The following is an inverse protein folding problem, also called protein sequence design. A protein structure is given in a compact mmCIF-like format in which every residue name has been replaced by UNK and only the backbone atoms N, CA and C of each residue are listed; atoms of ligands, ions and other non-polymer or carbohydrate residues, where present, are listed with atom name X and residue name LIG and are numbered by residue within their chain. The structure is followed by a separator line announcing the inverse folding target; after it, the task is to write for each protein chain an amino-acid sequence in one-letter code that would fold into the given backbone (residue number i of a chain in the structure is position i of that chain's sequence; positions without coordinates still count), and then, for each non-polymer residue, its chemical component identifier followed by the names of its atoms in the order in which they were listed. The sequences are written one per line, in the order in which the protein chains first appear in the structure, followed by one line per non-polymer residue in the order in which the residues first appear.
data_IF_197893056972
#
_entry.id   IF_197893056972
#
_cell.length_a   1.000
_cell.length_b   1.000
_cell.length_c   1.000
_cell.angle_alpha   90.00
_cell.angle_beta   90.00
_cell.angle_gamma   90.00
#
_symmetry.space_group_name_H-M   'P 1'
#
loop_
_entity.id
_entity.type
_entity.pdbx_description
1 polymer ?
#
# COMPACT_ATOMS: atom_id res chain seq x y z
N UNK A 1 -20.74 40.37 -2.53
CA UNK A 1 -21.14 40.31 -1.19
C UNK A 1 -21.95 39.30 -0.44
N UNK A 2 -20.76 38.22 -0.24
CA UNK A 2 -20.87 36.91 0.34
C UNK A 2 -20.22 36.93 1.67
N UNK A 3 -21.34 37.68 2.65
CA UNK A 3 -21.21 37.73 4.15
C UNK A 3 -21.52 36.26 4.57
N UNK A 4 -20.53 36.04 5.17
CA UNK A 4 -20.11 35.71 6.79
C UNK A 4 -21.09 34.55 7.53
N UNK A 5 -21.55 33.06 7.08
CA UNK A 5 -21.87 32.23 7.51
C UNK A 5 -20.60 31.70 8.39
N UNK A 6 -19.59 31.80 8.78
CA UNK A 6 -18.42 31.28 9.70
C UNK A 6 -18.64 32.21 10.85
N UNK A 7 -19.19 33.56 11.02
CA UNK A 7 -19.34 34.03 12.37
C UNK A 7 -20.39 33.49 13.12
N UNK A 8 -21.87 33.61 12.23
CA UNK A 8 -23.16 32.53 13.02
C UNK A 8 -22.62 31.56 13.27
N UNK A 9 -21.78 30.23 12.97
CA UNK A 9 -21.59 29.62 13.65
C UNK A 9 -20.77 29.25 14.86
N UNK A 10 -19.97 30.35 14.69
CA UNK A 10 -18.93 30.54 16.04
C UNK A 10 -19.96 31.09 17.03
N UNK A 11 -21.19 32.00 17.20
CA UNK A 11 -22.11 32.54 18.27
C UNK A 11 -22.73 31.04 19.05
N UNK A 12 -23.34 30.53 17.50
CA UNK A 12 -24.10 29.14 18.29
C UNK A 12 -23.37 27.65 18.84
N UNK A 13 -22.11 28.03 18.89
CA UNK A 13 -20.92 27.53 19.77
C UNK A 13 -20.74 27.85 21.33
N UNK A 14 -21.01 29.02 21.26
CA UNK A 14 -20.67 29.75 22.53
C UNK A 14 -21.81 30.13 23.77
N UNK A 15 -23.26 29.43 23.02
CA UNK A 15 -24.00 29.95 23.82
C UNK A 15 -24.54 27.86 24.89
N UNK A 16 -23.88 27.29 24.76
CA UNK A 16 -24.37 25.60 25.23
C UNK A 16 -23.11 25.20 25.93
N UNK A 17 -22.54 26.31 26.95
CA UNK A 17 -21.75 26.09 27.56
C UNK A 17 -22.02 26.64 29.23
N UNK A 18 -23.24 26.00 29.82
CA UNK A 18 -23.48 25.64 31.21
C UNK A 18 -24.04 24.66 31.66
N UNK A 19 -23.34 23.80 32.51
CA UNK A 19 -23.69 23.06 33.73
C UNK A 19 -23.67 21.77 32.78
N UNK A 20 -22.85 21.04 33.34
CA UNK A 20 -22.66 19.19 33.39
C UNK A 20 -21.37 19.21 34.21
N UNK A 21 -21.57 19.20 35.37
CA UNK A 21 -20.76 18.76 36.35
C UNK A 21 -20.96 17.30 37.13
N UNK A 22 -19.98 16.21 37.90
CA UNK A 22 -19.92 15.17 38.00
C UNK A 22 -20.57 14.00 37.63
N UNK A 23 -19.61 12.70 37.46
CA UNK A 23 -19.95 11.51 38.65
C UNK A 23 -18.86 10.45 38.47
N UNK A 24 -17.84 10.34 38.77
CA UNK A 24 -17.55 8.49 39.20
C UNK A 24 -17.07 7.84 37.46
N UNK A 25 -16.20 7.82 37.19
CA UNK A 25 -15.95 6.68 36.47
C UNK A 25 -14.95 5.41 36.95
N UNK A 26 -16.01 4.54 37.48
CA UNK A 26 -16.12 3.05 37.44
C UNK A 26 -15.69 2.11 36.39
N UNK A 27 -14.24 1.80 36.48
CA UNK A 27 -13.63 0.34 35.72
C UNK A 27 -14.74 -0.41 35.20
N UNK A 28 -14.51 -0.77 33.98
CA UNK A 28 -15.16 -1.23 33.19
C UNK A 28 -14.28 -2.35 32.57
N UNK A 29 -14.04 -4.00 32.58
CA UNK A 29 -12.99 -4.48 32.18
C UNK A 29 -12.36 -4.42 31.07
N UNK A 30 -11.00 -4.89 30.77
CA UNK A 30 -10.34 -4.76 29.50
C UNK A 30 -10.83 -6.28 28.37
N UNK A 31 -11.64 -5.78 27.53
CA UNK A 31 -11.84 -6.64 26.60
C UNK A 31 -10.89 -6.19 25.23
N UNK A 32 -9.97 -8.18 25.46
CA UNK A 32 -8.75 -7.83 24.46
C UNK A 32 -8.94 -7.47 23.23
N UNK A 33 -8.43 -6.52 22.85
CA UNK A 33 -7.91 -5.67 22.00
C UNK A 33 -6.39 -5.85 21.11
N UNK A 34 -6.07 -7.24 20.86
CA UNK A 34 -4.86 -6.87 19.53
C UNK A 34 -4.70 -5.95 18.59
N UNK A 35 -4.87 -4.41 19.52
CA UNK A 35 -4.43 -3.59 17.84
C UNK A 35 -3.31 -2.85 18.54
N UNK A 36 -2.02 -3.46 18.94
CA UNK A 36 -0.48 -3.80 18.82
C UNK A 36 -0.51 -2.96 17.07
N UNK A 37 -1.23 -2.06 15.97
CA UNK A 37 -0.61 -1.55 15.11
C UNK A 37 1.23 -1.08 15.17
N UNK A 38 1.57 -2.01 14.64
CA UNK A 38 2.83 -1.45 14.88
C UNK A 38 2.58 -0.18 13.68
N UNK A 39 3.73 1.24 13.75
CA UNK A 39 3.43 2.35 13.64
C UNK A 39 3.89 2.89 12.09
N UNK A 40 4.13 1.93 11.37
CA UNK A 40 5.48 1.23 10.11
C UNK A 40 4.39 0.33 9.10
N UNK A 41 3.05 0.16 9.70
CA UNK A 41 2.58 -1.36 8.66
C UNK A 41 2.41 -0.54 7.16
N UNK A 42 3.50 -0.50 6.62
CA UNK A 42 3.53 -1.00 5.25
C UNK A 42 2.52 -1.32 4.61
N UNK A 43 1.30 -2.00 4.41
CA UNK A 43 0.25 -2.45 4.20
C UNK A 43 -1.05 -1.46 4.19
N UNK A 44 -0.96 -0.70 5.08
CA UNK A 44 -1.43 0.91 5.78
C UNK A 44 -1.22 1.83 4.66
N UNK A 45 -2.49 2.44 4.58
CA UNK A 45 -2.20 3.69 3.41
C UNK A 45 -1.16 4.92 4.38
N UNK A 46 -1.27 4.77 5.38
CA UNK A 46 -0.66 5.98 6.33
C UNK A 46 1.17 5.28 6.72
N UNK A 47 0.94 3.77 6.73
CA UNK A 47 2.43 3.20 6.36
C UNK A 47 2.87 3.39 4.98
N UNK A 48 2.42 3.08 4.26
CA UNK A 48 2.68 3.29 2.79
C UNK A 48 3.37 5.17 2.45
N UNK A 49 2.69 6.04 2.91
CA UNK A 49 3.01 7.17 2.74
C UNK A 49 3.97 7.55 3.96
N UNK A 50 4.56 7.14 4.61
CA UNK A 50 5.95 7.15 5.50
C UNK A 50 6.56 6.79 4.99
N UNK A 51 7.06 5.30 4.73
CA UNK A 51 7.69 4.60 3.92
C UNK A 51 8.60 5.30 2.71
N UNK A 52 7.37 6.19 1.77
CA UNK A 52 7.50 6.92 0.11
C UNK A 52 8.41 7.91 0.93
N UNK A 53 7.86 8.72 1.75
CA UNK A 53 8.85 9.74 2.50
C UNK A 53 10.19 9.63 2.55
N UNK A 54 9.95 8.23 3.54
CA UNK A 54 11.51 7.94 4.22
C UNK A 54 12.40 7.65 2.70
N UNK A 55 12.11 6.97 1.98
CA UNK A 55 12.06 6.56 0.66
C UNK A 55 12.99 7.66 -0.03
N UNK A 56 12.11 9.07 -0.12
CA UNK A 56 12.63 10.35 -0.53
C UNK A 56 13.93 10.56 -0.43
N UNK A 57 13.86 10.66 1.48
CA UNK A 57 14.64 11.01 1.45
C UNK A 57 16.09 10.01 1.57
N UNK A 58 16.05 9.41 1.48
CA UNK A 58 17.22 8.20 1.51
C UNK A 58 17.81 8.74 -0.45
N UNK A 59 16.64 8.65 -1.14
CA UNK A 59 17.39 9.12 -2.34
C UNK A 59 17.76 10.78 -2.11
N UNK A 60 17.54 11.66 -1.65
CA UNK A 60 18.41 12.69 -1.21
C UNK A 60 19.68 12.66 -0.82
N UNK A 61 19.49 12.12 0.43
CA UNK A 61 21.03 11.98 1.12
C UNK A 61 21.69 10.97 0.01
N UNK A 62 21.38 9.79 -0.64
CA UNK A 62 21.85 9.14 -1.54
C UNK A 62 23.23 10.12 -2.76
N UNK A 63 21.68 10.85 -3.27
CA UNK A 63 22.02 11.96 -4.21
C UNK A 63 23.59 12.93 -3.78
N UNK A 64 23.31 13.67 -2.37
CA UNK A 64 24.69 13.81 -1.31
C UNK A 64 25.63 12.76 -1.48
N UNK A 65 25.81 11.83 -1.17
CA UNK A 65 26.78 10.87 -1.53
C UNK A 65 27.11 11.12 -2.76
N UNK A 66 26.79 10.89 -3.65
CA UNK A 66 27.29 10.76 -4.99
C UNK A 66 28.03 12.17 -5.33
N UNK A 67 27.58 13.18 -4.74
CA UNK A 67 27.89 14.76 -5.29
C UNK A 67 29.43 14.81 -3.95
N UNK A 68 29.28 14.36 -2.93
CA UNK A 68 30.53 13.78 -2.05
C UNK A 68 31.61 13.09 -2.30
N UNK A 69 31.46 12.25 -3.13
CA UNK A 69 32.07 10.91 -4.01
C UNK A 69 32.54 11.44 -5.46
N UNK A 70 32.19 12.42 -5.74
CA UNK A 70 32.73 13.19 -6.88
C UNK A 70 33.39 14.31 -6.29
N UNK A 71 33.25 14.93 -5.04
CA UNK A 71 34.59 16.00 -4.88
C UNK A 71 35.51 15.12 -4.13
N UNK A 72 35.21 14.10 -3.36
CA UNK A 72 36.52 13.25 -2.81
C UNK A 72 37.70 13.16 -4.29
N UNK A 73 37.16 12.16 -5.31
CA UNK A 73 37.53 11.68 -6.05
C UNK A 73 38.53 12.99 -7.07
N UNK A 74 37.96 14.23 -7.22
CA UNK A 74 37.96 15.49 -7.43
C UNK A 74 39.68 15.95 -6.89
N UNK A 75 39.27 16.23 -5.37
CA UNK A 75 40.22 16.38 -4.55
C UNK A 75 41.77 15.21 -4.77
N UNK A 76 41.37 13.80 -4.46
CA UNK A 76 42.33 12.68 -4.79
C UNK A 76 43.48 12.84 -5.65
N UNK A 77 42.93 13.53 -6.91
CA UNK A 77 43.83 13.30 -8.39
C UNK A 77 44.60 14.83 -8.30
N UNK A 78 43.98 15.59 -7.38
CA UNK A 78 44.74 16.67 -7.43
C UNK A 78 45.85 16.67 -5.62
N UNK A 79 45.90 16.31 -4.86
CA UNK A 79 46.68 15.73 -3.69
C UNK A 79 47.64 16.04 -4.17
N UNK A 80 48.55 16.80 -3.17
CA UNK A 80 50.42 17.52 -3.25
C UNK A 80 51.22 16.58 -2.31
N UNK A 81 50.31 16.26 -0.91
CA UNK A 81 50.51 15.16 0.07
C UNK A 81 50.09 13.78 0.19
N UNK A 82 50.94 13.11 0.21
CA UNK A 82 50.91 11.87 1.24
C UNK A 82 49.42 11.38 2.04
N UNK A 83 49.93 12.34 3.05
CA UNK A 83 48.84 12.29 3.75
C UNK A 83 47.28 12.72 3.29
N UNK A 84 47.16 13.60 2.59
CA UNK A 84 45.88 14.19 2.44
C UNK A 84 45.16 13.27 1.18
N UNK A 85 46.55 12.29 0.30
CA UNK A 85 46.07 11.53 -0.33
C UNK A 85 45.15 10.07 0.56
N UNK A 86 46.15 9.63 1.72
CA UNK A 86 45.44 9.15 2.48
C UNK A 86 44.30 9.21 3.36
N UNK A 87 44.10 10.62 3.67
CA UNK A 87 42.74 10.83 4.09
C UNK A 87 41.74 11.04 3.28
N UNK A 88 41.87 11.31 2.04
CA UNK A 88 40.79 11.41 1.06
C UNK A 88 40.25 9.77 0.79
N UNK A 89 41.40 8.97 0.61
CA UNK A 89 41.29 7.39 0.43
C UNK A 89 40.26 7.11 1.27
N UNK A 90 40.54 6.97 2.58
CA UNK A 90 39.73 6.35 3.76
C UNK A 90 38.24 6.57 3.81
N UNK A 91 38.32 8.62 3.46
CA UNK A 91 36.76 8.88 3.35
C UNK A 91 36.05 8.31 2.28
N UNK A 92 36.85 8.07 1.07
CA UNK A 92 36.17 7.67 -0.21
C UNK A 92 35.67 6.67 0.52
N UNK A 93 36.42 5.72 0.77
CA UNK A 93 36.12 4.23 1.01
C UNK A 93 35.08 4.43 2.13
N UNK A 94 34.91 4.96 3.24
CA UNK A 94 33.81 4.79 4.11
C UNK A 94 32.51 5.47 3.13
N UNK A 95 32.22 6.62 2.35
CA UNK A 95 32.01 7.10 1.53
C UNK A 95 30.55 6.40 0.88
N UNK A 96 31.84 5.36 -0.04
CA UNK A 96 31.55 4.51 -0.99
C UNK A 96 30.53 3.37 -0.46
N UNK A 97 30.81 2.53 0.52
CA UNK A 97 30.30 1.54 1.42
C UNK A 97 29.14 1.58 2.45
N UNK A 98 29.30 2.99 2.49
CA UNK A 98 27.67 3.79 3.12
C UNK A 98 27.12 3.97 1.78
N UNK A 99 27.41 3.99 1.22
CA UNK A 99 26.79 4.51 -0.29
C UNK A 99 25.89 3.26 -0.93
N UNK A 100 26.97 2.31 -0.91
CA UNK A 100 26.33 1.21 -1.06
C UNK A 100 25.29 0.31 -0.16
N UNK A 101 25.39 0.47 0.95
CA UNK A 101 24.39 0.07 2.05
C UNK A 101 23.03 1.03 1.58
N UNK A 102 23.09 1.98 1.26
CA UNK A 102 22.34 2.76 1.18
C UNK A 102 21.33 2.44 -0.60
N UNK A 103 22.16 1.87 -1.08
CA UNK A 103 21.76 1.99 -2.71
C UNK A 103 20.66 0.62 -2.50
N UNK A 104 21.68 -0.42 -1.68
CA UNK A 104 21.13 -2.22 -1.88
C UNK A 104 19.78 -1.48 -0.73
N UNK A 105 19.94 -0.95 0.30
CA UNK A 105 18.36 -0.85 1.26
C UNK A 105 17.53 0.09 0.50
N UNK A 106 17.59 1.09 -0.43
CA UNK A 106 16.78 2.35 -1.17
C UNK A 106 15.96 0.60 -1.98
N UNK A 107 16.54 -0.05 -3.16
CA UNK A 107 16.32 -1.61 -3.76
C UNK A 107 15.43 -2.11 -3.08
N UNK A 108 15.89 -2.82 -2.17
CA UNK A 108 14.98 -3.47 -1.33
C UNK A 108 13.83 -2.97 -0.66
N UNK A 109 13.80 -1.81 -0.22
CA UNK A 109 12.40 -0.75 0.12
C UNK A 109 11.62 -0.44 -0.69
N UNK A 110 11.92 -0.46 -1.83
CA UNK A 110 11.30 0.05 -3.18
C UNK A 110 11.24 -1.14 -4.05
N UNK A 111 11.22 -2.63 -3.64
CA UNK A 111 10.97 -3.56 -3.81
C UNK A 111 9.38 -4.04 -2.78
N UNK A 112 10.12 -4.15 -1.84
CA UNK A 112 8.51 -4.59 -0.61
C UNK A 112 7.45 -3.87 -0.93
N UNK A 113 7.83 -2.14 -1.44
CA UNK A 113 6.38 -1.44 -1.48
C UNK A 113 5.40 -1.95 -2.61
N UNK A 114 5.88 -2.62 -3.74
CA UNK A 114 5.62 -3.45 -4.95
C UNK A 114 4.79 -4.82 -4.35
N UNK A 115 4.64 -5.25 -3.18
CA UNK A 115 4.25 -5.91 -3.04
C UNK A 115 2.43 -5.89 -3.15
N UNK A 116 1.34 -7.03 -3.48
CA UNK A 116 0.28 -6.65 -3.73
C UNK A 116 0.11 -6.28 -2.13
N UNK A 117 -1.16 -5.52 -1.71
CA UNK A 117 -1.68 -5.49 -0.89
C UNK A 117 -2.85 -5.75 -1.29
N UNK A 118 -3.67 -7.03 -0.60
CA UNK A 118 -5.72 -7.29 -0.54
C UNK A 118 -6.19 -6.13 0.03
N UNK A 119 -7.60 -5.96 -0.58
CA UNK A 119 -8.49 -5.07 0.00
C UNK A 119 -8.65 -3.85 0.26
N UNK A 120 -7.01 -3.53 -0.48
CA UNK A 120 -7.31 -1.96 -1.03
C UNK A 120 -8.89 -1.15 -1.66
N UNK A 121 -8.91 -0.03 -1.90
CA UNK A 121 -9.93 0.73 -2.93
C UNK A 121 -8.84 0.83 -4.10
N UNK A 122 -9.96 1.23 -5.34
CA UNK A 122 -9.19 1.20 -6.20
C UNK A 122 -8.90 2.52 -6.67
N UNK A 123 -9.14 3.38 -5.88
CA UNK A 123 -8.29 4.77 -5.97
C UNK A 123 -7.19 4.46 -4.84
N UNK A 124 -6.75 4.08 -3.93
CA UNK A 124 -5.85 3.73 -3.12
C UNK A 124 -4.69 2.90 -3.77
N UNK A 125 -5.10 1.76 -4.49
CA UNK A 125 -4.04 1.25 -5.78
C UNK A 125 -3.75 2.11 -6.65
N UNK A 126 -4.59 2.92 -7.26
CA UNK A 126 -4.13 3.84 -8.26
C UNK A 126 -3.07 4.44 -7.81
N UNK A 127 -3.25 5.72 -6.99
CA UNK A 127 -2.32 6.15 -6.01
C UNK A 127 -0.99 5.51 -5.68
N UNK A 128 -1.07 4.49 -5.06
CA UNK A 128 -0.01 3.81 -4.87
C UNK A 128 1.03 3.56 -6.16
N UNK A 129 0.43 2.96 -6.70
CA UNK A 129 1.18 2.87 -8.27
C UNK A 129 2.11 4.08 -8.48
N UNK A 130 1.44 5.16 -9.10
CA UNK A 130 1.65 6.47 -9.20
C UNK A 130 3.18 6.69 -8.54
N UNK A 131 3.05 6.65 -7.10
CA UNK A 131 3.66 6.94 -5.90
C UNK A 131 5.34 6.18 -5.99
N UNK A 132 4.41 4.67 -6.24
CA UNK A 132 6.07 4.12 -6.64
C UNK A 132 6.57 4.00 -7.52
N UNK A 133 5.67 4.29 -8.79
CA UNK A 133 6.39 4.43 -9.79
C UNK A 133 7.34 5.40 -9.95
N UNK A 134 6.80 6.71 -9.54
CA UNK A 134 8.01 8.25 -9.49
C UNK A 134 8.94 7.98 -8.39
N UNK A 135 8.47 7.17 -7.30
CA UNK A 135 10.07 6.88 -6.35
C UNK A 135 10.98 5.72 -7.25
N UNK A 136 10.60 5.07 -7.56
CA UNK A 136 11.67 4.09 -8.56
C UNK A 136 12.20 5.12 -9.37
N UNK A 137 11.42 5.59 -10.22
CA UNK A 137 12.24 6.48 -11.65
C UNK A 137 13.19 7.45 -10.64
N UNK A 138 12.97 7.92 -9.94
CA UNK A 138 14.04 9.01 -9.01
C UNK A 138 15.07 8.23 -8.53
N UNK A 139 14.89 6.94 -8.54
CA UNK A 139 16.23 6.31 -7.93
C UNK A 139 17.02 5.50 -8.95
N UNK A 140 16.15 4.87 -9.91
CA UNK A 140 16.79 4.81 -11.02
C UNK A 140 17.61 6.18 -12.17
N UNK A 141 17.36 7.10 -11.63
CA UNK A 141 17.87 8.42 -12.37
C UNK A 141 19.11 8.88 -11.14
N UNK A 142 19.12 8.48 -10.07
CA UNK A 142 20.06 8.57 -8.75
C UNK A 142 21.15 7.68 -8.94
N UNK A 143 20.75 6.15 -9.45
CA UNK A 143 21.99 5.30 -10.11
C UNK A 143 22.67 5.97 -10.90
N UNK A 144 21.98 6.03 -12.30
CA UNK A 144 22.78 6.77 -13.52
C UNK A 144 22.85 7.81 -13.22
N UNK A 145 23.25 8.64 -12.67
CA UNK A 145 24.12 9.89 -11.80
C UNK A 145 25.09 9.26 -11.16
N UNK A 146 24.87 8.43 -10.64
CA UNK A 146 26.27 8.09 -9.56
C UNK A 146 27.16 7.19 -10.70
N UNK A 147 26.78 6.27 -12.02
CA UNK A 147 27.17 5.67 -12.89
C UNK A 147 28.03 6.80 -13.89
N UNK A 148 27.78 8.22 -14.09
CA UNK A 148 28.18 8.98 -14.87
C UNK A 148 29.07 9.51 -14.25
N UNK A 149 29.48 9.51 -12.82
CA UNK A 149 30.40 10.11 -11.82
C UNK A 149 31.90 9.59 -11.96
N UNK A 150 31.27 8.00 -11.76
CA UNK A 150 32.50 6.88 -11.52
C UNK A 150 33.01 6.97 -13.04
N UNK A 151 32.08 6.87 -14.05
CA UNK A 151 32.66 6.59 -15.35
C UNK A 151 33.54 7.89 -15.50
N UNK A 152 33.38 9.40 -15.28
CA UNK A 152 34.01 10.43 -15.55
C UNK A 152 35.49 10.15 -14.60
N UNK A 153 35.24 10.04 -13.63
CA UNK A 153 36.87 9.96 -12.45
C UNK A 153 37.58 8.82 -13.42
N UNK A 154 37.14 7.48 -13.84
CA UNK A 154 37.70 6.35 -14.29
C UNK A 154 38.57 7.01 -15.32
N UNK A 155 37.65 7.83 -16.45
CA UNK A 155 38.32 8.68 -17.38
C UNK A 155 39.76 9.97 -17.27
N UNK A 156 39.38 10.37 -16.39
CA UNK A 156 39.91 11.27 -15.87
C UNK A 156 41.55 10.67 -15.10
N UNK A 157 41.04 9.56 -14.00
CA UNK A 157 42.40 8.91 -14.12
C UNK A 157 42.92 8.00 -15.15
N UNK A 158 42.63 7.61 -16.29
CA UNK A 158 43.43 6.91 -17.11
C UNK A 158 44.06 8.04 -18.30
N UNK A 159 43.66 9.13 -18.51
CA UNK A 159 44.61 10.38 -18.78
C UNK A 159 45.61 10.73 -17.68
N UNK A 160 45.18 10.71 -16.44
CA UNK A 160 46.50 10.81 -15.16
C UNK A 160 47.67 9.99 -15.76
N UNK A 161 47.32 8.72 -15.80
CA UNK A 161 48.09 7.82 -16.33
C UNK A 161 48.78 7.41 -17.36
N UNK A 162 47.87 8.12 -18.09
CA UNK A 162 48.97 8.06 -19.65
C UNK A 162 50.19 9.38 -19.16
N UNK A 163 49.57 10.44 -18.69
CA UNK A 163 50.21 11.56 -18.59
C UNK A 163 51.58 10.94 -17.56
N UNK A 164 51.81 10.33 -16.74
CA UNK A 164 53.06 9.65 -15.94
C UNK A 164 53.16 9.07 -16.38
N UNK A 165 53.32 7.80 -16.87
CA UNK A 165 53.83 7.17 -18.07
C UNK A 165 54.79 7.48 -19.19
N UNK A 166 54.43 8.91 -19.93
CA UNK A 166 54.74 9.34 -20.88
C UNK A 166 56.08 10.41 -20.16
N UNK A 167 55.59 10.60 -18.77
CA UNK A 167 56.72 11.11 -17.96
C UNK A 167 58.19 9.96 -18.18
N UNK A 168 57.83 8.90 -17.48
CA UNK A 168 59.19 7.57 -17.88
C UNK A 168 59.79 7.39 -19.19
N UNK A 169 58.42 7.14 -19.85
CA UNK A 169 59.10 6.90 -20.88
C UNK A 169 58.26 7.72 -22.25
N UNK A 170 59.03 9.10 -22.77
CA UNK A 170 58.35 10.14 -23.09
C UNK A 170 58.13 9.61 -24.92
N UNK A 171 58.78 8.36 -25.02
CA UNK A 171 58.71 8.06 -26.94
C UNK A 171 57.95 7.02 -26.96
N UNK A 172 56.96 6.20 -25.47
CA UNK A 172 55.78 5.54 -25.97
C UNK A 172 54.94 5.25 -27.10
N UNK A 173 54.85 4.24 -27.64
CA UNK A 173 53.64 3.90 -28.35
C UNK A 173 52.84 4.42 -28.12
N UNK A 174 51.32 4.77 -28.68
CA UNK A 174 50.08 4.27 -28.26
C UNK A 174 49.79 3.20 -28.03
N UNK A 175 49.48 2.23 -28.67
CA UNK A 175 49.79 0.80 -28.06
C UNK A 175 50.11 0.67 -26.76
N UNK A 176 51.60 1.20 -26.63
CA UNK A 176 52.12 0.44 -25.45
C UNK A 176 51.44 1.40 -23.81
N UNK A 177 51.34 2.70 -24.30
CA UNK A 177 50.42 3.37 -23.57
C UNK A 177 48.86 3.26 -22.59
N UNK A 178 48.45 2.55 -24.01
CA UNK A 178 47.04 1.58 -23.72
C UNK A 178 47.27 0.78 -23.32
N UNK A 179 48.09 -0.48 -23.51
CA UNK A 179 48.24 -1.52 -22.70
C UNK A 179 49.00 -0.88 -21.29
N UNK A 180 49.34 -0.30 -20.87
CA UNK A 180 49.47 0.03 -19.56
C UNK A 180 47.96 0.92 -18.95
N UNK A 181 47.16 1.61 -19.44
CA UNK A 181 45.85 2.64 -18.53
C UNK A 181 44.96 1.57 -19.19
N UNK A 182 45.14 0.39 -19.54
CA UNK A 182 43.71 -0.43 -20.04
C UNK A 182 43.46 -1.78 -19.17
N UNK A 183 44.86 -1.83 -19.32
CA UNK A 183 44.62 -3.50 -18.56
C UNK A 183 44.74 -3.32 -16.78
N UNK A 184 43.72 -3.51 -16.57
CA UNK A 184 43.19 -3.68 -15.39
C UNK A 184 43.96 -4.69 -14.25
N UNK A 185 44.43 -5.90 -15.15
CA UNK A 185 44.59 -7.43 -14.94
C UNK A 185 46.15 -7.47 -14.58
N UNK A 186 46.73 -6.08 -14.26
CA UNK A 186 48.34 -6.11 -13.61
C UNK A 186 49.25 -6.46 -14.78
N UNK A 187 49.15 -6.41 -15.91
CA UNK A 187 50.35 -6.73 -17.18
C UNK A 187 50.11 -5.02 -17.04
N UNK A 188 49.72 -4.33 -16.89
CA UNK A 188 50.28 -3.27 -17.28
C UNK A 188 51.27 -2.57 -16.01
N UNK A 189 51.50 -2.81 -14.86
CA UNK A 189 52.14 -2.70 -14.05
C UNK A 189 54.42 -3.58 -14.79
N UNK A 190 54.28 -4.51 -15.02
CA UNK A 190 55.27 -5.02 -15.65
C UNK A 190 55.41 -3.84 -16.68
N UNK A 191 54.68 -3.47 -17.63
CA UNK A 191 55.63 -2.53 -18.49
C UNK A 191 55.83 -1.19 -18.18
N UNK A 192 55.65 -1.05 -17.09
CA UNK A 192 55.53 0.20 -16.43
C UNK A 192 56.79 -0.03 -15.45
N UNK A 193 57.44 -1.44 -14.93
CA UNK A 193 58.89 -1.51 -14.15
C UNK A 193 59.43 -1.55 -15.20
N UNK A 194 59.69 -2.29 -16.30
CA UNK A 194 60.32 -2.50 -17.62
C UNK A 194 60.58 -0.60 -17.95
N UNK A 195 59.97 -0.06 -18.11
CA UNK A 195 59.78 1.59 -18.51
C UNK A 195 60.62 2.21 -17.69
N UNK A 196 60.33 1.93 -15.92
CA UNK A 196 61.25 2.52 -14.87
C UNK A 196 62.49 2.17 -15.11
N UNK A 197 63.00 0.68 -15.41
CA UNK A 197 64.34 0.04 -15.51
C UNK A 197 65.30 0.48 -16.57
N UNK A 198 64.64 0.88 -17.45
CA UNK A 198 65.15 1.51 -18.78
C UNK A 198 65.86 2.90 -18.60
N UNK A 199 64.62 4.07 -17.84
CA UNK A 199 65.18 4.89 -17.67
C UNK A 199 66.12 5.70 -16.72
N UNK A 200 66.65 6.92 -17.92
CA UNK A 200 68.01 7.14 -16.61
C UNK A 200 67.28 8.27 -15.85
N UNK A 201 66.15 8.83 -15.39
CA UNK A 201 65.14 9.26 -14.46
C UNK A 201 64.47 8.29 -13.11
N UNK A 202 65.69 7.73 -12.69
CA UNK A 202 65.22 6.28 -11.50
C UNK A 202 64.58 7.53 -10.60
N UNK A 203 64.69 8.38 -9.99
CA UNK A 203 63.77 9.05 -9.09
C UNK A 203 62.30 9.69 -9.55
N UNK A 204 62.20 10.30 -10.61
CA UNK A 204 60.97 11.02 -10.60
C UNK A 204 60.53 9.61 -11.24
N UNK A 205 60.65 8.44 -11.96
CA UNK A 205 60.35 7.35 -12.41
C UNK A 205 59.30 6.31 -11.37
N UNK A 206 60.19 6.07 -9.98
CA UNK A 206 59.94 5.82 -8.78
C UNK A 206 58.55 6.39 -8.15
N UNK A 207 58.67 7.88 -8.19
CA UNK A 207 57.36 8.33 -7.71
C UNK A 207 56.03 8.40 -8.73
N UNK A 208 56.53 8.53 -9.91
CA UNK A 208 55.05 8.01 -10.62
C UNK A 208 54.74 6.76 -10.61
N UNK A 209 55.76 5.87 -10.55
CA UNK A 209 54.96 4.18 -10.15
C UNK A 209 54.31 4.33 -9.02
N UNK A 210 54.75 4.80 -7.92
CA UNK A 210 53.67 4.89 -6.28
C UNK A 210 52.84 5.48 -6.88
N UNK A 211 51.98 6.28 -7.40
CA UNK A 211 51.36 7.19 -7.62
C UNK A 211 50.80 6.58 -8.69
N UNK A 212 51.01 5.73 -9.55
CA UNK A 212 50.12 4.72 -10.26
C UNK A 212 49.78 3.55 -9.77
N UNK A 213 50.48 3.08 -8.75
CA UNK A 213 50.03 1.59 -8.53
C UNK A 213 48.86 2.12 -6.91
N UNK A 214 48.70 3.26 -6.65
CA UNK A 214 47.68 3.79 -5.50
C UNK A 214 46.32 3.76 -5.96
N UNK A 215 46.64 4.55 -7.55
CA UNK A 215 45.27 4.37 -8.06
C UNK A 215 44.97 3.58 -8.84
N UNK A 216 45.71 2.58 -9.11
CA UNK A 216 45.19 1.25 -9.69
C UNK A 216 44.19 0.49 -8.73
N UNK A 217 44.48 0.67 -7.35
CA UNK A 217 43.16 0.50 -5.96
C UNK A 217 42.57 1.11 -6.32
N UNK A 218 42.91 2.76 -6.74
CA UNK A 218 40.75 3.26 -7.16
C UNK A 218 40.13 2.76 -8.18
N UNK A 219 40.97 2.26 -9.53
CA UNK A 219 40.31 2.03 -10.84
C UNK A 219 39.30 0.52 -10.31
N UNK A 220 39.94 -0.25 -9.78
CA UNK A 220 39.81 -1.97 -9.65
C UNK A 220 38.35 -1.44 -8.65
N UNK A 221 38.50 -0.68 -7.11
CA UNK A 221 37.23 -0.14 -6.56
C UNK A 221 35.71 0.65 -7.64
N UNK A 222 36.34 0.99 -8.75
CA UNK A 222 35.19 2.19 -9.50
C UNK A 222 34.62 1.04 -10.29
N UNK A 223 35.15 -0.09 -10.78
CA UNK A 223 35.05 -1.33 -11.53
C UNK A 223 33.70 -2.28 -10.73
N UNK A 224 34.24 -2.20 -9.58
CA UNK A 224 33.63 -2.74 -8.47
C UNK A 224 32.25 -1.81 -8.28
N UNK A 225 32.31 -1.22 -7.85
CA UNK A 225 31.28 -0.26 -7.87
C UNK A 225 30.14 -0.11 -9.52
N UNK A 226 30.92 -0.05 -10.48
CA UNK A 226 30.17 0.01 -11.69
C UNK A 226 29.19 -1.53 -12.29
N UNK A 227 30.30 -2.15 -11.62
CA UNK A 227 29.33 -3.44 -11.50
C UNK A 227 27.99 -3.92 -10.63
N UNK A 228 28.20 -3.33 -9.44
CA UNK A 228 27.26 -3.20 -8.77
C UNK A 228 25.91 -2.39 -9.28
N UNK A 229 26.58 -1.25 -9.72
CA UNK A 229 25.08 -0.28 -10.14
C UNK A 229 24.85 -0.72 -11.36
N UNK A 230 25.52 -1.83 -12.43
CA UNK A 230 25.11 -2.72 -13.47
C UNK A 230 24.11 -4.29 -12.64
N UNK A 231 23.97 -4.21 -11.99
CA UNK A 231 23.09 -5.28 -11.08
C UNK A 231 21.83 -4.72 -10.48
N UNK A 232 21.88 -3.22 -10.31
CA UNK A 232 21.21 -2.91 -9.28
C UNK A 232 19.94 -2.45 -10.85
N UNK A 233 20.37 -2.07 -11.94
CA UNK A 233 19.76 -1.61 -12.90
C UNK A 233 19.38 -2.32 -13.23
N UNK A 234 19.66 -3.56 -13.69
CA UNK A 234 19.40 -5.30 -13.88
C UNK A 234 17.74 -5.12 -12.89
N UNK A 235 18.10 -5.31 -11.66
CA UNK A 235 16.63 -5.76 -10.59
C UNK A 235 15.81 -4.55 -10.82
N UNK A 236 15.89 -3.16 -11.02
CA UNK A 236 14.90 -1.94 -11.00
C UNK A 236 14.39 -2.32 -12.69
N UNK A 237 15.20 -2.55 -13.45
CA UNK A 237 14.76 -3.24 -14.89
C UNK A 237 13.16 -3.47 -14.67
N UNK A 238 13.36 -5.04 -14.30
CA UNK A 238 12.70 -6.13 -14.45
C UNK A 238 11.68 -5.52 -13.46
N UNK A 239 11.56 -4.27 -12.39
CA UNK A 239 10.61 -4.35 -11.56
C UNK A 239 9.40 -3.62 -12.27
N UNK A 240 9.53 -3.17 -13.86
CA UNK A 240 8.21 -1.91 -14.58
C UNK A 240 7.63 -2.86 -15.43
N UNK A 241 7.71 -4.36 -15.70
CA UNK A 241 7.55 -4.90 -16.68
C UNK A 241 6.30 -5.81 -15.37
N UNK A 242 6.08 -5.89 -14.26
CA UNK A 242 5.10 -6.44 -13.83
C UNK A 242 4.19 -6.02 -13.18
N UNK A 243 4.28 -4.44 -13.30
CA UNK A 243 3.42 -3.70 -12.93
C UNK A 243 1.84 -3.24 -14.15
N UNK A 244 2.62 -3.76 -15.60
CA UNK A 244 1.01 -3.01 -16.22
C UNK A 244 0.32 -4.43 -15.93
N UNK A 245 0.49 -5.97 -16.12
CA UNK A 245 -0.49 -6.53 -15.94
C UNK A 245 -1.21 -7.07 -15.09
N UNK A 246 -0.84 -6.56 -14.04
CA UNK A 246 -1.74 -7.17 -12.46
C UNK A 246 -3.73 -6.15 -12.57
N UNK A 247 -3.80 -4.85 -13.75
CA UNK A 247 -5.13 -4.59 -13.88
C UNK A 247 -6.06 -5.29 -14.20
N UNK A 248 -5.64 -5.90 -14.92
CA UNK A 248 -6.79 -6.72 -16.15
C UNK A 248 -7.89 -7.82 -15.49
N UNK A 249 -7.05 -8.24 -14.09
CA UNK A 249 -8.02 -8.93 -12.97
C UNK A 249 -8.97 -8.00 -12.13
N UNK A 250 -8.51 -7.12 -12.00
CA UNK A 250 -10.09 -5.63 -11.45
C UNK A 250 -11.02 -5.34 -12.07
N UNK A 251 -10.94 -4.89 -13.64
CA UNK A 251 -12.09 -5.03 -14.54
C UNK A 251 -13.15 -5.58 -14.54
N UNK A 252 -12.59 -7.25 -14.42
CA UNK A 252 -13.36 -8.66 -14.46
C UNK A 252 -13.82 -8.82 -13.05
N UNK A 253 -13.36 -8.16 -12.32
CA UNK A 253 -14.80 -7.97 -10.77
C UNK A 253 -15.29 -6.85 -10.67
N UNK A 254 -15.19 -5.61 -11.17
CA UNK A 254 -15.74 -4.59 -11.29
C UNK A 254 -17.21 -4.59 -11.95
N UNK A 255 -16.70 -5.53 -13.39
CA UNK A 255 -17.50 -5.47 -14.40
C UNK A 255 -18.95 -6.77 -14.05
N UNK A 256 -18.19 -8.11 -12.83
CA UNK A 256 -19.00 -8.39 -12.04
C UNK A 256 -20.29 -7.99 -11.53
N UNK A 257 -19.66 -7.09 -10.76
CA UNK A 257 -20.15 -6.09 -9.43
C UNK A 257 -21.32 -5.19 -9.90
N UNK A 258 -21.11 -4.83 -11.25
CA UNK A 258 -21.93 -4.57 -11.94
C UNK A 258 -22.97 -5.22 -12.45
N UNK A 259 -22.59 -6.55 -13.02
CA UNK A 259 -23.73 -7.38 -13.81
C UNK A 259 -24.65 -7.63 -12.24
N UNK A 260 -23.84 -8.40 -11.56
CA UNK A 260 -24.84 -8.77 -10.64
C UNK A 260 -25.60 -7.64 -9.64
N UNK A 261 -25.07 -6.29 -10.06
CA UNK A 261 -26.11 -5.40 -9.16
C UNK A 261 -27.09 -5.15 -10.14
N UNK A 262 -27.25 -5.13 -11.41
CA UNK A 262 -27.89 -4.89 -12.39
C UNK A 262 -28.99 -5.82 -12.58
N UNK A 263 -28.28 -7.54 -12.03
CA UNK A 263 -29.53 -8.37 -12.17
C UNK A 263 -30.43 -8.25 -10.45
N UNK A 264 -29.58 -7.83 -9.66
CA UNK A 264 -30.01 -7.30 -8.24
C UNK A 264 -30.92 -6.64 -8.40
N UNK A 265 -31.25 -5.71 -9.18
CA UNK A 265 -32.35 -4.65 -9.70
C UNK A 265 -33.58 -4.76 -10.23
N UNK A 266 -33.13 -6.29 -11.36
CA UNK A 266 -34.11 -7.04 -11.55
C UNK A 266 -34.77 -8.10 -11.26
N UNK A 267 -34.25 -8.51 -10.28
CA UNK A 267 -34.64 -9.74 -9.60
C UNK A 267 -35.57 -8.54 -8.11
N UNK A 268 -35.64 -7.60 -7.98
CA UNK A 268 -36.14 -6.86 -6.89
C UNK A 268 -37.35 -6.24 -7.66
N UNK A 269 -37.13 -5.49 -9.46
CA UNK A 269 -38.33 -5.33 -10.21
C UNK A 269 -39.16 -6.44 -10.29
N UNK A 270 -38.93 -8.03 -10.36
CA UNK A 270 -39.81 -9.01 -10.25
C UNK A 270 -40.56 -9.49 -9.09
N UNK A 271 -39.66 -9.06 -7.97
CA UNK A 271 -40.21 -9.20 -6.71
C UNK A 271 -41.54 -8.36 -6.21
N UNK A 272 -40.80 -7.31 -6.38
CA UNK A 272 -42.43 -6.31 -6.15
C UNK A 272 -43.48 -6.21 -7.09
N UNK A 273 -43.90 -6.84 -8.69
CA UNK A 273 -44.46 -7.28 -9.33
C UNK A 273 -45.53 -8.77 -9.08
N UNK A 274 -44.47 -9.53 -8.12
CA UNK A 274 -45.35 -10.70 -7.73
C UNK A 274 -46.03 -10.40 -6.71
N UNK A 275 -45.45 -9.36 -5.27
CA UNK A 275 -45.94 -8.93 -4.13
C UNK A 275 -47.10 -8.37 -4.76
N UNK A 276 -47.10 -7.11 -5.69
CA UNK A 276 -48.57 -6.93 -5.85
C UNK A 276 -49.77 -7.71 -6.21
N UNK A 277 -48.95 -8.69 -7.26
CA UNK A 277 -50.20 -9.62 -7.47
C UNK A 277 -50.84 -10.25 -6.49
N UNK A 278 -49.98 -11.12 -5.84
CA UNK A 278 -50.45 -11.84 -4.21
C UNK A 278 -51.28 -10.65 -3.35
N UNK A 279 -51.48 -9.47 -3.70
CA UNK A 279 -52.47 -8.68 -2.72
C UNK A 279 -53.59 -8.62 -3.08
N UNK A 280 -53.43 -8.69 -4.67
CA UNK A 280 -54.70 -8.46 -5.42
C UNK A 280 -55.53 -10.12 -5.68
N UNK A 281 -54.60 -11.36 -5.55
CA UNK A 281 -55.42 -12.45 -5.45
C UNK A 281 -55.55 -12.87 -4.08
N UNK A 282 -55.46 -12.63 -3.16
CA UNK A 282 -56.52 -12.40 -1.61
C UNK A 282 -57.36 -12.08 -1.23
N UNK A 283 -57.26 -10.14 -2.23
CA UNK A 283 -58.95 -10.18 -2.30
C UNK A 283 -60.21 -10.84 -2.99
N UNK A 284 -59.39 -11.31 -4.00
CA UNK A 284 -60.44 -12.05 -4.95
C UNK A 284 -60.76 -13.56 -3.90
N UNK A 285 -59.67 -14.00 -3.32
CA UNK A 285 -60.19 -15.30 -2.70
C UNK A 285 -61.13 -15.11 -1.33
N UNK A 286 -60.85 -13.63 -1.25
CA UNK A 286 -61.81 -13.05 0.48
C UNK A 286 -63.34 -12.79 -0.32
N UNK A 287 -63.38 -12.27 -1.40
CA UNK A 287 -64.99 -12.28 -1.81
C UNK A 287 -65.52 -13.36 -2.15
N UNK A 288 -64.70 -14.50 -2.41
CA UNK A 288 -65.40 -15.89 -3.09
C UNK A 288 -65.75 -16.62 -1.73
N UNK A 289 -65.07 -16.39 -0.58
CA UNK A 289 -65.47 -16.85 0.49
C UNK A 289 -66.78 -16.36 1.45
N UNK A 290 -67.45 -15.16 0.85
CA UNK A 290 -68.30 -14.45 1.68
C UNK A 290 -69.39 -15.08 0.36
N UNK A 291 -69.06 -15.35 -0.47
CA UNK A 291 -70.13 -15.62 -1.62
C UNK A 291 -70.58 -17.21 -1.37
N UNK A 292 -69.48 -18.07 -0.78
CA UNK A 292 -70.04 -19.52 -0.44
C UNK A 292 -70.43 -19.22 1.05
N UNK A 293 -70.33 -18.46 2.20
CA UNK A 293 -71.03 -18.44 3.34
C UNK A 293 -72.75 -17.91 2.67
N UNK A 294 -72.76 -16.84 1.99
CA UNK A 294 -74.16 -16.55 1.67
C UNK A 294 -75.14 -17.40 1.03
N UNK A 295 -74.23 -18.05 -0.08
CA UNK A 295 -75.13 -20.00 -0.42
C UNK A 295 -75.86 -20.76 0.59
N UNK A 296 -74.45 -20.46 1.57
CA UNK A 296 -74.88 -21.50 2.55
C UNK A 296 -75.94 -21.56 3.27
N UNK A 297 -75.83 -20.04 3.84
CA UNK A 297 -77.24 -19.63 4.56
C UNK A 297 -78.27 -19.37 3.93
N UNK A 298 -78.07 -18.89 2.64
CA UNK A 298 -79.81 -19.10 1.72
C UNK A 298 -79.85 -20.07 1.81
N UNK A 299 -79.57 -21.26 1.34
CA UNK A 299 -79.88 -22.58 1.49
C UNK A 299 -80.15 -22.82 3.08
N UNK A 300 -79.39 -23.14 3.96
CA UNK A 300 -80.01 -23.20 5.52
C UNK A 300 -81.15 -22.58 6.09
N UNK A 301 -81.16 -21.48 5.48
CA UNK A 301 -82.84 -20.80 5.72
C UNK A 301 -83.76 -21.06 5.03
N UNK A 302 -83.26 -21.72 3.76
CA UNK A 302 -84.68 -21.84 2.80
C UNK A 302 -84.78 -23.42 2.82
N UNK A 303 -84.20 -23.92 3.92
CA UNK A 303 -84.34 -26.03 4.37
C UNK A 303 -84.89 -25.19 5.79
N UNK A 304 -84.58 -24.02 6.45
CA UNK A 304 -85.49 -23.91 7.80
C UNK A 304 -86.72 -23.76 7.49
N UNK A 305 -86.75 -22.74 6.61
CA UNK A 305 -88.39 -22.10 6.24
C UNK A 305 -89.17 -23.28 5.95
N UNK A 306 -88.73 -23.99 5.32
CA UNK A 306 -89.73 -25.42 5.10
C UNK A 306 -90.02 -26.48 5.72
N UNK A 307 -89.03 -26.05 6.95
CA UNK A 307 -89.34 -27.12 8.22
C UNK A 307 -89.98 -26.28 9.27
N UNK A 308 -90.72 -25.09 9.19
CA UNK A 308 -90.72 -24.46 10.25
C UNK A 308 -92.05 -23.19 9.37
N UNK A 309 -93.35 -23.30 9.44
CA UNK A 309 -94.25 -22.14 8.78
C UNK A 309 -94.51 -21.27 10.36
N UNK A 310 -94.57 -20.37 9.97
CA UNK A 310 -94.79 -19.06 11.30
C UNK A 310 -95.73 -19.00 11.72
N UNK A 311 -96.25 -19.87 12.80
CA UNK A 311 -97.65 -19.06 13.71
C UNK A 311 -97.61 -18.15 14.77
N UNK A 312 -98.70 -17.05 14.74
CA UNK A 312 -98.72 -15.97 15.79
C UNK A 312 -99.24 -16.45 17.02
N UNK A 313 -98.77 -15.48 17.67
CA UNK A 313 -99.05 -14.48 19.14
C UNK A 313 -99.68 -15.27 20.01
N UNK A 314 -99.52 -14.93 21.66
CA UNK A 314 -99.88 -13.86 22.05
C UNK A 314 -99.04 -13.98 24.15
N UNK A 315 -99.11 -13.06 24.30
CA UNK A 315 -98.54 -12.07 25.96
C UNK A 315 -99.35 -13.54 26.95
N UNK A 316 -98.80 -13.34 27.54
CA UNK A 316 -98.78 -12.03 29.40
C UNK A 316 -98.06 -12.83 30.85
N UNK A 317 -97.10 -12.22 31.42
CA UNK A 317 -97.47 -12.15 32.71
C UNK A 317 -96.80 -13.23 33.69
N UNK A 318 -96.04 -12.82 34.89
CA UNK A 318 -95.93 -12.99 36.17
C UNK A 318 -95.87 -14.26 36.85
N UNK A 319 -95.16 -14.72 37.85
CA UNK A 319 -94.73 -14.12 38.92
C UNK A 319 -93.62 -15.21 39.81
N UNK A 320 -92.61 -14.71 40.33
CA UNK A 320 -91.91 -14.96 41.17
C UNK A 320 -91.09 -16.87 41.47
N UNK A 321 -90.55 -16.87 42.18
CA UNK A 321 -90.38 -17.04 43.52
C UNK A 321 -88.46 -17.35 44.03
N UNK A 322 -87.60 -17.13 44.89
CA UNK A 322 -86.53 -16.75 45.37
C UNK A 322 -86.18 -18.41 45.42
N UNK A 323 -84.78 -18.75 45.33
CA UNK A 323 -84.04 -19.18 46.79
C UNK A 323 -82.85 -19.23 46.35
N UNK A 324 -81.72 -18.71 47.60
CA UNK A 324 -80.47 -18.60 47.49
C UNK A 324 -79.70 -20.06 47.40
N UNK A 325 -78.18 -19.91 46.68
CA UNK A 325 -77.44 -20.39 47.88
C UNK A 325 -75.73 -20.27 47.85
N UNK A 326 -75.03 -19.71 47.90
CA UNK A 326 -73.74 -19.75 47.94
C UNK A 326 -73.01 -21.15 47.37
N UNK A 327 -72.25 -21.15 47.15
CA UNK A 327 -70.48 -21.45 48.01
C UNK A 327 -69.33 -21.60 47.11
N UNK A 328 -68.39 -21.00 47.37
CA UNK A 328 -67.12 -20.69 46.57
C UNK A 328 -65.68 -22.07 46.56
N UNK A 329 -64.94 -21.39 45.82
CA UNK A 329 -63.33 -22.37 46.21
C UNK A 329 -63.25 -23.36 44.59
N UNK A 330 -62.00 -23.51 43.56
CA UNK A 330 -61.00 -23.13 44.47
C UNK A 330 -59.63 -23.91 43.51
N UNK A 331 -58.62 -23.64 42.61
CA UNK A 331 -57.58 -24.44 42.83
C UNK A 331 -57.63 -25.38 41.59
N UNK A 332 -56.48 -25.96 40.78
CA UNK A 332 -55.60 -25.43 40.14
C UNK A 332 -54.96 -25.90 39.18
N UNK A 333 -53.89 -25.32 38.47
CA UNK A 333 -52.84 -25.25 37.59
C UNK A 333 -52.14 -26.61 38.08
N UNK A 334 -50.73 -27.16 37.43
CA UNK A 334 -50.02 -26.88 36.27
C UNK A 334 -50.07 -28.19 35.57
N UNK A 335 -48.90 -28.25 34.64
CA UNK A 335 -47.57 -29.12 34.34
C UNK A 335 -47.95 -28.93 32.29
N UNK A 336 -46.93 -28.58 31.93
CA UNK A 336 -45.60 -28.89 31.56
C UNK A 336 -45.75 -29.40 29.88
N UNK A 337 -44.66 -30.06 28.95
CA UNK A 337 -43.16 -29.23 29.36
C UNK A 337 -42.65 -29.64 27.75
N UNK A 338 -41.78 -28.79 27.38
CA UNK A 338 -41.06 -28.86 26.17
C UNK A 338 -41.46 -29.07 24.63
N UNK A 339 -40.40 -28.65 23.55
CA UNK A 339 -39.26 -28.38 23.77
C UNK A 339 -39.01 -27.71 22.46
N UNK A 340 -38.65 -26.29 21.90
CA UNK A 340 -36.59 -27.03 21.48
C UNK A 340 -36.47 -27.01 19.83
N UNK A 341 -35.82 -25.78 19.24
CA UNK A 341 -35.59 -25.99 18.07
C UNK A 341 -34.25 -24.75 17.66
N UNK A 342 -33.12 -24.83 18.03
CA UNK A 342 -32.05 -24.18 17.66
C UNK A 342 -31.44 -24.49 16.85
N UNK A 343 -30.41 -23.26 16.24
CA UNK A 343 -29.54 -23.13 15.14
C UNK A 343 -28.73 -24.32 14.95
#
# INVERSE_FOLDING_TARGET
MARDRLAALRAQRQGDQEGIELQGVQQAPPLGGTDTSQPNDISTMSGFYSEITAIQDSISQFNASITAISDLHARSLNALSDQESSANASRLDELTESTRTLSNGLSKRIKALQAPVRGLSRNDAEIRKNRITLVHGKFVEALQRYQVVEQQYRQRYKDRVERQFKIVKPNASPEEVSAVVNNTEGNGDGIFLQAISTSNRYGESRQAYREVQERHQDIQRIEHTLGELAQLFSDMANLINEQQNQFDDIEAKAENVDLETKKGCEQVGISVGHARSARRKRWICFWLTIIIILIGLGVGLGVYFSQNPPGSSSSSSSTATVTETATAASTATPSAAASAGTS
#
